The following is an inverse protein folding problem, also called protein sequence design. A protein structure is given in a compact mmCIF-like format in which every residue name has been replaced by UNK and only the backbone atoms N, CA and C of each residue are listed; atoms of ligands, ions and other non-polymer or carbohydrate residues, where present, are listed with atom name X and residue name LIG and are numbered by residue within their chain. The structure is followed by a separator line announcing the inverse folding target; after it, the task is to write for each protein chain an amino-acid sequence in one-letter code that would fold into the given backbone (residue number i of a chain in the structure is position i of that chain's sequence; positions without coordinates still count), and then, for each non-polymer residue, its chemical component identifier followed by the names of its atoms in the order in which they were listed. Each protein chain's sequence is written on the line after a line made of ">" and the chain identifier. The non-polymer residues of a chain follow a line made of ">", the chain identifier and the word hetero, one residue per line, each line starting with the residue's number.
data_IF_194621885760
#
_entry.id   IF_194621885760
#
_cell.length_a   1.000
_cell.length_b   1.000
_cell.length_c   1.000
_cell.angle_alpha   90.00
_cell.angle_beta   90.00
_cell.angle_gamma   90.00
#
_symmetry.space_group_name_H-M   'P 1'
#
loop_
_entity.id
_entity.type
_entity.pdbx_description
1 polymer ?
#
# COMPACT_ATOMS: atom_id res chain seq x y z
N UNK A 1 -4.17 28.29 -15.14
CA UNK A 1 -4.43 26.96 -15.59
C UNK A 1 -5.07 25.92 -14.86
N UNK A 2 -6.77 26.03 -15.08
CA UNK A 2 -7.22 24.63 -14.78
C UNK A 2 -6.79 23.97 -14.61
N UNK A 3 -6.54 23.08 -13.69
CA UNK A 3 -5.85 21.12 -13.62
C UNK A 3 -7.07 20.49 -14.37
N UNK A 4 -6.85 19.46 -14.97
CA UNK A 4 -7.24 18.67 -15.89
C UNK A 4 -7.87 17.84 -14.71
N UNK A 5 -9.40 17.16 -14.57
CA UNK A 5 -9.60 16.13 -13.71
C UNK A 5 -9.17 14.46 -14.29
N UNK A 6 -8.24 14.04 -13.35
CA UNK A 6 -7.50 12.82 -13.68
C UNK A 6 -8.97 11.60 -13.18
N UNK A 7 -8.86 10.74 -13.78
CA UNK A 7 -9.58 9.21 -13.15
C UNK A 7 -8.24 8.24 -13.38
N UNK A 8 -7.49 8.36 -12.36
CA UNK A 8 -6.38 7.43 -12.21
C UNK A 8 -7.19 6.15 -11.20
N UNK A 9 -7.06 5.11 -11.98
CA UNK A 9 -7.23 3.29 -11.97
C UNK A 9 -5.58 2.66 -11.72
N UNK A 10 -5.65 2.21 -10.75
CA UNK A 10 -4.87 1.06 -10.24
C UNK A 10 -5.19 -0.61 -10.01
N UNK A 11 -4.89 -1.09 -11.17
CA UNK A 11 -5.33 -2.71 -11.21
C UNK A 11 -4.18 -3.99 -11.01
N UNK A 12 -4.61 -3.45 -9.49
CA UNK A 12 -3.95 -4.84 -8.39
C UNK A 12 -3.84 -6.67 -8.50
N UNK A 13 -3.51 -7.37 -8.07
CA UNK A 13 -3.81 -8.70 -8.02
C UNK A 13 -5.19 -9.14 -7.71
N UNK A 14 -6.08 -8.41 -6.42
CA UNK A 14 -7.12 -8.96 -5.97
C UNK A 14 -8.01 -7.79 -5.79
N UNK A 15 -7.77 -6.56 -6.06
CA UNK A 15 -8.65 -5.06 -5.81
C UNK A 15 -7.91 -4.63 -7.26
N UNK A 16 -8.88 -4.13 -7.92
CA UNK A 16 -9.07 -3.00 -8.61
C UNK A 16 -9.55 -1.30 -7.76
N UNK A 17 -8.62 0.00 -8.13
CA UNK A 17 -9.12 0.84 -7.19
C UNK A 17 -9.01 2.17 -8.06
N UNK A 18 -9.98 3.16 -8.23
CA UNK A 18 -9.88 4.24 -9.06
C UNK A 18 -10.24 5.54 -7.59
N UNK A 19 -9.32 6.49 -8.58
CA UNK A 19 -9.41 8.39 -7.97
C UNK A 19 -9.63 9.06 -9.18
N UNK A 20 -11.02 9.59 -8.77
CA UNK A 20 -11.02 10.75 -9.68
C UNK A 20 -10.70 11.99 -8.78
N UNK A 21 -9.93 12.96 -9.00
CA UNK A 21 -8.69 13.81 -8.35
C UNK A 21 -8.25 14.68 -9.65
N UNK A 22 -7.57 15.59 -9.24
CA UNK A 22 -7.34 17.10 -9.37
C UNK A 22 -5.76 17.44 -8.92
N UNK A 23 -4.84 17.54 -9.71
CA UNK A 23 -3.58 18.07 -8.92
C UNK A 23 -3.76 19.43 -8.75
N UNK A 24 -3.33 20.16 -7.24
CA UNK A 24 -3.17 21.37 -7.14
C UNK A 24 -1.73 21.74 -7.20
N UNK A 25 -1.73 23.29 -7.08
CA UNK A 25 -0.40 24.13 -7.44
C UNK A 25 0.60 23.82 -6.53
N UNK A 26 0.02 23.48 -5.17
CA UNK A 26 0.91 23.44 -4.15
C UNK A 26 1.40 22.11 -3.66
N UNK A 27 1.34 21.19 -4.94
CA UNK A 27 1.36 19.88 -4.91
C UNK A 27 0.29 18.72 -4.20
N UNK A 28 -0.81 19.35 -3.48
CA UNK A 28 -1.51 18.24 -3.17
C UNK A 28 -2.36 17.96 -3.95
N UNK A 29 -3.22 16.51 -3.46
CA UNK A 29 -4.24 16.26 -4.99
C UNK A 29 -5.59 16.86 -3.88
N UNK A 30 -7.23 17.13 -4.48
CA UNK A 30 -8.23 17.09 -4.41
C UNK A 30 -8.79 16.08 -4.81
N UNK A 31 -9.57 14.60 -4.17
CA UNK A 31 -10.10 14.05 -4.06
C UNK A 31 -11.48 14.30 -4.19
N UNK A 32 -11.75 13.98 -5.36
CA UNK A 32 -13.54 14.32 -5.77
C UNK A 32 -14.24 12.64 -5.72
N UNK A 33 -14.17 11.76 -6.17
CA UNK A 33 -14.19 10.29 -6.17
C UNK A 33 -13.32 9.07 -6.11
N UNK A 34 -13.49 8.41 -5.22
CA UNK A 34 -12.81 7.23 -4.91
C UNK A 34 -13.15 5.61 -4.60
N UNK A 35 -13.12 4.69 -5.23
CA UNK A 35 -13.82 3.55 -5.20
C UNK A 35 -12.68 2.55 -5.18
N UNK A 36 -13.25 1.37 -4.61
CA UNK A 36 -12.30 -0.30 -4.65
C UNK A 36 -13.42 -1.16 -5.24
N UNK A 37 -12.89 -2.17 -5.96
CA UNK A 37 -13.77 -3.17 -6.46
C UNK A 37 -12.97 -4.50 -6.32
N UNK A 38 -13.36 -5.53 -5.56
CA UNK A 38 -12.47 -7.39 -5.63
C UNK A 38 -12.77 -7.51 -6.95
N UNK A 39 -11.60 -7.77 -7.78
CA UNK A 39 -11.64 -8.34 -9.17
C UNK A 39 -11.14 -9.64 -9.58
N UNK A 40 -9.68 -9.99 -8.70
CA UNK A 40 -8.87 -11.68 -7.99
C UNK A 40 -8.18 -11.46 -9.62
N UNK A 41 -8.09 -10.35 -10.24
CA UNK A 41 -7.08 -10.73 -11.55
C UNK A 41 -5.73 -11.58 -11.94
N UNK A 42 -5.85 -12.19 -10.53
CA UNK A 42 -4.45 -12.68 -10.59
C UNK A 42 -4.98 -14.19 -9.80
N UNK A 43 -4.47 -15.41 -10.35
CA UNK A 43 -4.92 -16.49 -10.12
C UNK A 43 -3.44 -17.15 -8.34
N UNK A 44 -3.96 -17.64 -7.57
CA UNK A 44 -3.48 -17.93 -6.84
C UNK A 44 -2.46 -19.32 -6.95
N UNK A 45 -2.98 -19.95 -7.86
CA UNK A 45 -2.89 -21.63 -8.03
C UNK A 45 -1.92 -21.45 -9.40
N UNK A 46 -1.56 -20.46 -10.06
CA UNK A 46 -1.00 -20.24 -11.46
C UNK A 46 -0.20 -18.72 -11.05
N UNK A 47 0.89 -18.86 -11.45
CA UNK A 47 1.98 -17.90 -11.79
C UNK A 47 1.39 -16.81 -13.01
N UNK A 48 0.21 -16.47 -13.33
CA UNK A 48 -0.51 -15.37 -14.02
C UNK A 48 -1.76 -14.79 -13.84
N UNK A 49 -2.25 -14.11 -14.41
CA UNK A 49 -3.60 -13.50 -14.70
C UNK A 49 -4.46 -14.63 -14.70
N UNK A 50 -5.79 -14.65 -14.27
CA UNK A 50 -6.69 -15.45 -14.66
C UNK A 50 -7.38 -15.47 -16.10
N UNK A 51 -8.08 -16.63 -16.66
CA UNK A 51 -8.13 -16.26 -18.39
C UNK A 51 -8.90 -15.27 -18.62
N UNK A 52 -10.02 -14.62 -18.39
CA UNK A 52 -10.97 -13.62 -17.96
C UNK A 52 -9.86 -12.19 -17.16
N UNK A 53 -9.22 -12.09 -17.06
CA UNK A 53 -8.58 -11.05 -16.67
C UNK A 53 -8.37 -9.74 -17.54
N UNK A 54 -8.81 -9.53 -18.38
CA UNK A 54 -9.27 -8.47 -19.54
C UNK A 54 -10.78 -8.42 -19.19
N UNK A 55 -11.57 -9.12 -19.45
CA UNK A 55 -12.81 -8.64 -19.19
C UNK A 55 -13.23 -8.37 -17.76
N UNK A 56 -12.86 -8.79 -16.61
CA UNK A 56 -12.98 -8.35 -15.71
C UNK A 56 -12.24 -6.99 -15.35
N UNK A 57 -10.80 -6.00 -15.71
CA UNK A 57 -10.24 -5.33 -15.44
C UNK A 57 -11.26 -4.28 -16.69
N UNK A 58 -11.50 -4.30 -17.60
CA UNK A 58 -12.28 -3.45 -18.87
C UNK A 58 -13.73 -3.23 -18.17
N UNK A 59 -13.90 -4.06 -17.27
CA UNK A 59 -15.85 -3.65 -17.23
C UNK A 59 -14.97 -2.69 -15.45
N UNK A 60 -14.70 -3.34 -15.34
CA UNK A 60 -13.83 -2.39 -13.38
C UNK A 60 -14.03 -0.92 -13.99
N UNK A 61 -13.04 -0.89 -15.17
CA UNK A 61 -12.62 0.22 -15.89
C UNK A 61 -13.58 1.08 -15.79
N UNK A 62 -14.51 0.64 -17.05
CA UNK A 62 -15.86 1.24 -17.61
C UNK A 62 -16.70 1.53 -16.47
N UNK A 63 -17.45 0.76 -15.36
CA UNK A 63 -18.07 1.55 -14.38
C UNK A 63 -17.18 2.45 -13.71
N UNK A 64 -16.24 2.36 -13.41
CA UNK A 64 -15.53 3.79 -12.80
C UNK A 64 -15.77 5.17 -13.13
N UNK A 65 -15.41 5.09 -15.45
CA UNK A 65 -15.40 6.18 -15.88
C UNK A 65 -17.24 6.16 -15.70
N UNK A 66 -18.27 4.77 -15.73
CA UNK A 66 -19.51 5.68 -15.84
C UNK A 66 -19.69 6.66 -14.65
N UNK A 67 -19.47 5.88 -13.25
CA UNK A 67 -19.52 6.44 -11.43
C UNK A 67 -18.82 8.04 -11.90
N UNK A 68 -17.31 7.93 -12.16
CA UNK A 68 -16.85 9.46 -12.32
C UNK A 68 -17.45 10.32 -13.08
N UNK A 69 -18.48 10.59 -13.95
CA UNK A 69 -19.23 11.54 -15.04
C UNK A 69 -20.66 11.65 -13.96
N UNK A 70 -20.45 12.03 -12.93
CA UNK A 70 -21.81 12.26 -11.96
C UNK A 70 -21.16 13.07 -11.29
N UNK A 71 -19.21 13.32 -10.75
CA UNK A 71 -18.76 13.88 -10.34
C UNK A 71 -18.08 15.21 -11.54
N UNK A 72 -17.77 14.52 -12.52
CA UNK A 72 -17.19 15.71 -13.54
C UNK A 72 -17.76 14.87 -15.16
N UNK A 73 -18.31 16.43 -15.80
CA UNK A 73 -18.15 15.63 -17.55
C UNK A 73 -17.21 15.32 -17.92
N UNK A 74 -16.04 16.43 -17.54
CA UNK A 74 -14.37 15.72 -18.56
C UNK A 74 -12.95 15.84 -17.36
N UNK A 75 -12.84 14.36 -17.40
CA UNK A 75 -11.49 13.78 -17.10
C UNK A 75 -10.90 13.16 -18.19
N UNK A 76 -9.67 12.99 -18.12
CA UNK A 76 -8.42 11.80 -18.20
C UNK A 76 -8.70 10.47 -17.93
N UNK A 77 -8.49 9.56 -18.03
CA UNK A 77 -8.11 8.16 -17.60
C UNK A 77 -7.02 7.60 -17.95
N UNK A 78 -6.21 7.19 -16.65
CA UNK A 78 -5.16 6.96 -16.71
C UNK A 78 -4.92 5.74 -15.49
N UNK A 79 -4.82 4.36 -16.35
CA UNK A 79 -4.45 3.23 -15.60
C UNK A 79 -3.62 2.89 -15.22
N UNK A 80 -3.31 2.14 -14.42
CA UNK A 80 -1.73 1.37 -14.28
C UNK A 80 -2.13 0.25 -13.77
N UNK A 81 -0.77 -1.21 -14.19
CA UNK A 81 -0.82 -2.26 -13.83
C UNK A 81 0.20 -2.53 -13.20
N UNK A 82 0.41 -3.73 -11.74
CA UNK A 82 1.02 -3.48 -10.77
C UNK A 82 1.94 -5.13 -10.95
N UNK A 83 2.18 -5.75 -9.72
CA UNK A 83 3.13 -6.48 -9.94
C UNK A 83 2.78 -7.91 -9.89
N UNK A 84 1.14 -8.33 -10.40
CA UNK A 84 0.63 -9.20 -10.80
C UNK A 84 1.05 -8.84 -12.45
N UNK A 85 0.41 -7.94 -13.00
CA UNK A 85 0.93 -8.03 -14.77
C UNK A 85 2.09 -7.92 -14.83
N UNK A 86 3.07 -7.73 -13.90
CA UNK A 86 4.66 -7.41 -14.48
C UNK A 86 4.86 -8.74 -14.10
N UNK A 87 4.65 -10.10 -13.26
CA UNK A 87 4.94 -11.32 -13.31
C UNK A 87 4.78 -12.26 -14.11
N UNK A 88 3.17 -12.07 -14.45
CA UNK A 88 2.61 -12.64 -15.65
C UNK A 88 2.96 -12.80 -16.75
N UNK A 89 3.22 -14.05 -17.90
CA UNK A 89 3.53 -14.42 -18.85
C UNK A 89 2.56 -13.80 -20.16
N UNK A 90 1.08 -13.51 -19.56
CA UNK A 90 0.62 -12.81 -20.60
C UNK A 90 0.09 -11.73 -20.20
N UNK A 91 0.72 -10.94 -19.31
CA UNK A 91 0.61 -9.42 -18.63
C UNK A 91 0.42 -8.47 -19.63
N UNK A 92 1.33 -8.53 -20.73
CA UNK A 92 1.04 -7.48 -21.75
C UNK A 92 0.33 -7.46 -22.79
N UNK A 93 -0.10 -8.86 -22.54
CA UNK A 93 -1.21 -9.55 -23.91
C UNK A 93 -2.92 -9.08 -23.30
N UNK A 94 -2.84 -9.47 -22.13
CA UNK A 94 -4.11 -9.10 -21.19
C UNK A 94 -4.26 -7.45 -21.20
N UNK A 95 -2.91 -6.44 -21.11
CA UNK A 95 -3.00 -5.22 -21.18
C UNK A 95 -3.61 -4.42 -22.63
N UNK A 96 -3.50 -5.19 -23.15
CA UNK A 96 -3.63 -5.12 -24.81
C UNK A 96 -5.35 -5.27 -24.94
N UNK A 97 -5.17 -6.46 -24.46
CA UNK A 97 -6.97 -7.28 -24.61
C UNK A 97 -7.76 -6.07 -23.88
N UNK A 98 -7.40 -5.64 -22.76
CA UNK A 98 -8.44 -4.35 -22.15
C UNK A 98 -8.08 -2.86 -22.96
N UNK A 99 -7.11 -2.73 -23.22
CA UNK A 99 -7.30 -1.71 -24.39
C UNK A 99 -8.22 -1.96 -25.53
N UNK A 100 -7.86 -3.36 -26.29
CA UNK A 100 -8.92 -3.54 -26.79
C UNK A 100 -10.77 -3.25 -26.72
N UNK A 101 -11.09 -4.11 -25.48
CA UNK A 101 -12.31 -4.17 -24.81
C UNK A 101 -12.88 -2.66 -24.34
N UNK A 102 -12.32 -1.60 -23.99
CA UNK A 102 -12.91 -0.40 -23.11
C UNK A 102 -11.93 0.68 -23.65
N UNK A 103 -11.06 0.64 -24.45
CA UNK A 103 -10.30 1.44 -25.28
C UNK A 103 -9.44 2.17 -24.37
N UNK A 104 -9.08 1.80 -22.99
CA UNK A 104 -8.07 2.37 -22.10
C UNK A 104 -6.74 1.89 -22.12
N UNK A 105 -5.90 2.12 -22.23
CA UNK A 105 -4.41 1.93 -22.18
C UNK A 105 -3.97 1.95 -20.77
N UNK A 106 -3.74 0.48 -20.36
CA UNK A 106 -2.95 0.00 -19.18
C UNK A 106 -1.43 0.22 -19.20
N UNK A 107 -0.55 1.27 -18.22
CA UNK A 107 0.58 1.12 -18.05
C UNK A 107 1.33 0.03 -17.20
N UNK A 108 1.71 -1.16 -17.43
CA UNK A 108 2.36 -1.98 -16.41
C UNK A 108 3.43 -1.03 -15.77
N UNK A 109 3.64 -0.82 -14.46
CA UNK A 109 4.76 -0.15 -13.84
C UNK A 109 5.94 -1.39 -14.07
N UNK A 110 7.20 -0.78 -13.70
CA UNK A 110 8.19 -1.40 -13.48
C UNK A 110 8.24 -1.15 -11.54
N UNK A 111 9.01 -1.67 -11.08
CA UNK A 111 8.67 -1.49 -9.73
C UNK A 111 9.45 -0.32 -8.85
N UNK A 112 10.81 0.36 -10.03
CA UNK A 112 10.74 1.50 -9.69
C UNK A 112 9.41 3.34 -9.35
N UNK A 113 8.90 2.88 -10.60
CA UNK A 113 7.92 3.66 -11.10
C UNK A 113 6.73 3.68 -10.04
N UNK A 114 6.56 1.80 -9.29
CA UNK A 114 5.28 1.91 -8.95
C UNK A 114 5.78 2.55 -7.27
N UNK A 115 6.97 2.39 -6.93
CA UNK A 115 7.56 2.54 -5.67
C UNK A 115 7.16 4.77 -6.05
N UNK A 116 8.09 5.08 -7.07
CA UNK A 116 8.22 6.46 -6.95
C UNK A 116 6.95 7.15 -7.13
N UNK A 117 5.75 6.60 -7.70
CA UNK A 117 4.69 7.28 -8.00
C UNK A 117 3.59 6.72 -6.52
N UNK A 118 3.74 5.72 -5.56
CA UNK A 118 3.33 5.50 -4.19
C UNK A 118 3.68 6.75 -3.33
N UNK A 119 5.39 6.73 -3.53
CA UNK A 119 5.95 7.66 -3.00
C UNK A 119 5.29 9.11 -3.51
N UNK A 120 5.60 9.64 -4.39
CA UNK A 120 4.66 11.02 -4.85
C UNK A 120 3.69 10.92 -4.30
N UNK A 121 2.62 10.38 -4.69
CA UNK A 121 1.69 10.05 -4.14
C UNK A 121 0.95 10.51 -2.19
N UNK A 122 2.10 9.81 -1.70
CA UNK A 122 2.33 9.78 -0.28
C UNK A 122 2.46 11.24 -0.07
N UNK A 123 3.43 12.11 -0.39
CA UNK A 123 4.22 13.50 -0.24
C UNK A 123 3.02 14.04 -0.66
N UNK A 124 1.95 13.87 -1.54
CA UNK A 124 0.94 14.34 -1.39
C UNK A 124 -0.13 14.99 -0.41
N UNK A 125 -0.10 14.17 0.48
CA UNK A 125 -0.80 14.51 1.84
C UNK A 125 -0.58 15.72 2.95
N UNK A 126 -1.49 16.48 2.65
CA UNK A 126 -0.89 18.23 3.68
C UNK A 126 -0.72 18.07 4.94
N UNK A 127 -0.78 16.63 5.91
CA UNK A 127 -0.36 16.02 6.99
C UNK A 127 1.26 16.11 6.55
N UNK A 128 1.70 15.84 6.04
CA UNK A 128 3.03 15.07 5.75
C UNK A 128 4.17 16.55 5.36
N UNK A 129 5.01 16.75 5.81
CA UNK A 129 6.36 17.91 5.58
C UNK A 129 6.73 17.55 3.92
N UNK A 130 6.25 17.66 3.55
CA UNK A 130 7.18 16.61 2.17
C UNK A 130 8.52 17.38 1.80
N UNK A 131 8.95 18.94 2.29
CA UNK A 131 10.32 19.67 2.25
C UNK A 131 11.10 18.62 2.46
N UNK A 132 11.09 18.19 4.02
CA UNK A 132 11.82 17.34 4.85
C UNK A 132 11.86 16.05 4.39
N UNK A 133 13.69 15.59 4.61
CA UNK A 133 13.74 14.21 4.71
C UNK A 133 12.65 13.27 4.67
N UNK A 134 12.59 11.85 4.45
CA UNK A 134 10.92 11.64 4.28
C UNK A 134 11.33 9.60 4.50
N UNK A 135 10.98 9.03 5.13
CA UNK A 135 10.95 7.58 4.49
C UNK A 135 9.54 6.95 4.31
N UNK A 136 9.25 6.51 3.11
CA UNK A 136 8.48 6.03 2.91
C UNK A 136 8.12 4.67 3.17
N UNK A 137 7.11 3.87 2.98
CA UNK A 137 7.14 2.45 3.26
C UNK A 137 5.66 2.07 3.02
N UNK A 138 5.62 1.17 1.97
CA UNK A 138 4.28 0.18 1.75
C UNK A 138 4.30 -1.39 2.12
N UNK A 139 3.53 -1.69 2.81
CA UNK A 139 3.56 -3.29 3.37
C UNK A 139 2.44 -3.77 2.61
N UNK A 140 2.90 -4.45 1.62
CA UNK A 140 1.92 -5.61 0.75
C UNK A 140 1.58 -6.92 1.25
N UNK A 141 1.23 -7.90 0.89
CA UNK A 141 0.87 -9.31 0.99
C UNK A 141 2.71 -10.04 0.51
N UNK A 142 3.22 -9.46 -0.44
CA UNK A 142 4.18 -10.01 -0.92
C UNK A 142 5.61 -9.65 -0.70
N UNK A 143 5.55 -8.17 -0.37
CA UNK A 143 6.80 -7.27 -0.15
C UNK A 143 6.94 -5.86 0.32
N UNK A 144 8.10 -5.77 1.14
CA UNK A 144 7.86 -4.35 1.75
C UNK A 144 8.31 -3.43 1.02
N UNK A 145 8.59 -2.28 0.30
CA UNK A 145 8.97 -1.46 -0.59
C UNK A 145 9.00 -0.12 0.60
N UNK A 146 10.22 0.10 0.70
CA UNK A 146 11.18 1.34 1.80
C UNK A 146 11.69 2.25 0.65
N UNK A 147 11.19 3.90 0.50
CA UNK A 147 11.86 4.89 0.07
C UNK A 147 12.34 5.58 0.75
N UNK A 148 13.29 6.27 0.16
CA UNK A 148 13.93 7.43 1.01
C UNK A 148 13.58 8.66 -0.23
N UNK A 149 13.50 10.02 0.44
CA UNK A 149 13.31 11.46 -0.85
C UNK A 149 13.43 12.35 0.26
N UNK A 150 13.13 13.28 -0.72
CA UNK A 150 13.23 14.63 0.20
C UNK A 150 12.46 15.65 -0.68
N UNK A 151 11.86 17.06 -0.24
CA UNK A 151 11.41 17.82 -1.29
C UNK A 151 10.43 16.99 -2.74
N UNK A 152 9.58 16.26 -2.01
CA UNK A 152 8.34 15.61 -3.12
C UNK A 152 9.49 13.87 -4.32
N UNK A 153 10.64 14.22 -4.32
CA UNK A 153 11.61 13.28 -5.06
C UNK A 153 12.47 12.30 -4.33
N UNK A 154 12.28 11.16 -4.98
CA UNK A 154 12.76 9.83 -4.61
C UNK A 154 13.68 9.93 -4.75
N UNK A 155 14.89 9.87 -3.64
CA UNK A 155 16.08 8.91 -3.59
C UNK A 155 17.01 7.53 -4.24
N UNK A 156 16.07 7.05 -2.88
CA UNK A 156 16.41 5.70 -2.91
C UNK A 156 15.37 4.50 -2.85
N UNK A 157 14.78 3.55 -3.25
CA UNK A 157 14.22 2.44 -3.35
C UNK A 157 14.88 1.46 -2.85
N UNK A 158 14.36 0.74 -1.80
CA UNK A 158 14.20 -0.68 -1.12
C UNK A 158 13.18 -1.50 -1.32
N UNK A 159 13.18 -2.88 -2.17
CA UNK A 159 11.67 -3.84 -2.02
C UNK A 159 12.50 -5.26 -1.54
N UNK A 160 11.93 -5.21 -0.53
CA UNK A 160 12.10 -6.49 0.21
C UNK A 160 11.25 -7.33 -0.16
N UNK A 161 11.52 -8.72 -0.41
CA UNK A 161 10.70 -9.81 -0.63
C UNK A 161 9.84 -10.56 1.05
N UNK A 162 9.54 -9.56 2.08
CA UNK A 162 8.72 -9.94 3.01
C UNK A 162 7.55 -9.19 2.87
N UNK A 163 6.57 -9.53 2.58
CA UNK A 163 5.32 -9.08 2.81
C UNK A 163 4.64 -10.09 4.23
N UNK A 164 3.50 -9.37 4.30
CA UNK A 164 2.67 -10.12 5.18
C UNK A 164 2.02 -11.74 4.83
N UNK A 165 1.48 -11.77 3.57
CA UNK A 165 0.81 -13.17 3.60
C UNK A 165 2.32 -14.06 3.30
N UNK A 166 3.48 -13.65 2.92
CA UNK A 166 4.12 -14.23 2.22
C UNK A 166 4.57 -14.99 3.59
N UNK A 167 5.01 -14.21 4.35
CA UNK A 167 6.06 -14.22 6.07
C UNK A 167 5.17 -15.08 6.77
N UNK A 168 3.71 -14.90 6.93
CA UNK A 168 2.54 -15.58 7.88
C UNK A 168 2.35 -16.84 7.27
N UNK A 169 2.38 -17.15 5.92
CA UNK A 169 2.71 -18.53 5.34
C UNK A 169 3.36 -19.46 5.65
N UNK A 170 4.52 -18.35 5.86
CA UNK A 170 6.43 -19.23 6.21
C UNK A 170 6.36 -19.95 7.31
N UNK A 171 5.54 -18.95 8.64
CA UNK A 171 6.35 -19.22 9.64
C UNK A 171 5.46 -19.43 10.90
N UNK A 172 4.12 -18.42 10.54
CA UNK A 172 3.04 -18.96 11.11
C UNK A 172 2.04 -20.10 11.45
N UNK A 173 2.15 -20.88 12.06
CA UNK A 173 1.44 -23.19 11.76
C UNK A 173 -0.07 -22.25 11.80
N UNK A 174 -0.36 -21.47 12.62
CA UNK A 174 -1.84 -21.60 12.54
C UNK A 174 -2.16 -20.19 12.65
N UNK A 175 -1.95 -19.40 11.60
CA UNK A 175 -2.59 -17.75 11.62
C UNK A 175 -4.27 -17.44 12.55
N UNK A 176 -4.92 -18.45 12.19
CA UNK A 176 -6.56 -17.96 12.80
C UNK A 176 -6.14 -17.94 14.38
N UNK A 177 -4.79 -18.57 15.21
CA UNK A 177 -4.71 -18.90 16.33
C UNK A 177 -3.62 -17.62 17.05
N UNK A 178 -3.70 -17.29 18.51
CA UNK A 178 -2.71 -17.13 19.24
C UNK A 178 -1.30 -17.41 18.41
N UNK A 179 -0.20 -16.49 18.39
CA UNK A 179 0.87 -16.96 18.57
C UNK A 179 1.79 -17.26 19.31
N UNK A 180 2.63 -18.46 19.55
CA UNK A 180 3.23 -18.73 20.32
C UNK A 180 4.56 -17.54 20.94
N UNK A 181 4.69 -17.88 22.00
CA UNK A 181 5.79 -17.11 22.70
C UNK A 181 7.20 -17.25 21.40
N UNK A 182 7.60 -18.32 21.35
CA UNK A 182 8.61 -18.86 20.17
C UNK A 182 8.30 -18.64 19.06
N UNK A 183 6.94 -18.70 18.11
CA UNK A 183 6.77 -17.77 17.00
C UNK A 183 7.14 -16.63 16.83
N UNK A 184 6.85 -15.54 17.91
CA UNK A 184 6.91 -13.84 17.85
C UNK A 184 8.45 -13.87 17.91
N UNK A 185 9.04 -14.35 18.76
CA UNK A 185 10.26 -14.15 18.78
C UNK A 185 11.25 -14.74 17.84
N UNK A 186 10.89 -15.72 17.19
CA UNK A 186 10.98 -16.32 15.72
C UNK A 186 11.02 -15.30 14.68
N UNK A 187 9.83 -14.56 14.56
CA UNK A 187 9.38 -13.47 13.82
C UNK A 187 10.08 -12.03 14.06
N UNK A 188 10.55 -11.82 15.28
CA UNK A 188 11.48 -10.94 15.55
C UNK A 188 12.78 -10.96 14.61
N UNK A 189 13.84 -11.96 15.54
CA UNK A 189 14.94 -12.28 15.07
C UNK A 189 14.75 -12.38 13.55
N UNK A 190 14.37 -12.90 13.13
CA UNK A 190 14.01 -13.30 11.34
C UNK A 190 13.51 -11.68 10.49
N UNK A 191 12.72 -10.66 10.74
CA UNK A 191 13.28 -9.48 10.72
C UNK A 191 14.35 -8.57 11.15
N UNK A 192 14.63 -8.62 12.23
CA UNK A 192 15.61 -7.84 12.44
C UNK A 192 17.13 -8.21 11.51
N UNK A 193 17.36 -9.87 11.25
CA UNK A 193 18.35 -10.11 10.35
C UNK A 193 17.87 -9.42 8.94
N UNK A 194 16.70 -9.70 8.44
CA UNK A 194 15.97 -8.61 6.72
C UNK A 194 16.53 -7.28 7.05
N UNK A 195 15.96 -6.93 8.05
CA UNK A 195 16.68 -5.23 7.98
C UNK A 195 18.16 -5.04 7.85
N UNK A 196 18.35 -6.10 9.03
CA UNK A 196 20.09 -5.22 9.10
C UNK A 196 20.83 -5.62 7.61
N UNK A 197 20.46 -7.02 7.12
CA UNK A 197 20.67 -7.17 5.47
C UNK A 197 20.46 -5.77 4.78
N UNK A 198 19.35 -5.20 4.54
CA UNK A 198 19.04 -4.30 3.47
C UNK A 198 19.36 -2.66 4.03
N UNK A 199 19.57 -2.70 5.03
CA UNK A 199 20.50 -1.14 5.48
C UNK A 199 21.38 -0.91 6.29
N UNK A 200 22.33 -2.11 6.65
CA UNK A 200 23.52 -2.12 7.07
C UNK A 200 23.43 -1.24 8.41
N UNK A 201 25.01 -1.19 8.36
CA UNK A 201 25.01 -0.21 10.28
C UNK A 201 24.49 1.27 9.72
N UNK A 202 23.97 1.44 9.56
CA UNK A 202 23.87 3.30 8.66
C UNK A 202 22.70 3.33 7.88
N UNK A 203 21.64 4.35 8.43
CA UNK A 203 20.71 4.64 8.04
C UNK A 203 20.79 6.03 7.58
N UNK A 204 20.51 6.53 6.08
CA UNK A 204 19.85 8.24 6.32
C UNK A 204 19.54 8.74 7.77
N UNK A 205 19.85 9.99 7.59
CA UNK A 205 18.56 10.73 8.24
C UNK A 205 17.62 11.46 7.80
N UNK A 206 16.24 11.06 8.62
CA UNK A 206 14.96 11.62 8.25
C UNK A 206 14.18 12.07 9.71
N UNK A 207 13.38 12.68 8.61
CA UNK A 207 12.57 13.77 9.91
C UNK A 207 11.06 12.87 9.96
N UNK A 208 10.47 12.31 8.97
CA UNK A 208 9.63 11.52 9.29
C UNK A 208 9.06 10.27 8.49
N UNK A 209 8.56 8.91 9.25
CA UNK A 209 8.10 8.24 8.47
C UNK A 209 7.18 8.16 8.35
N UNK A 210 6.42 7.51 6.87
CA UNK A 210 5.31 7.72 6.54
C UNK A 210 5.03 6.16 6.07
N UNK A 211 4.20 5.58 6.25
CA UNK A 211 3.43 4.39 6.02
C UNK A 211 2.14 4.48 5.66
N UNK A 212 1.92 3.64 4.07
CA UNK A 212 0.96 3.32 3.53
C UNK A 212 0.07 2.17 3.73
N UNK A 213 -0.89 1.52 2.76
CA UNK A 213 -0.73 -0.16 2.83
C UNK A 213 -2.24 -0.53 4.04
N UNK A 214 -2.44 -1.43 3.75
CA UNK A 214 -3.66 -2.11 4.82
C UNK A 214 -3.05 -2.46 5.77
N UNK A 215 -1.76 -2.76 6.24
CA UNK A 215 -1.45 -3.20 7.40
C UNK A 215 -0.55 -1.87 8.61
N UNK A 216 -0.79 -0.57 7.73
CA UNK A 216 -0.88 1.01 8.43
C UNK A 216 -2.26 1.38 8.87
N UNK A 217 -3.21 1.04 7.87
CA UNK A 217 -4.54 1.27 8.23
C UNK A 217 -4.91 -0.02 9.27
N UNK A 218 -4.73 -1.12 9.22
CA UNK A 218 -5.02 -2.20 10.61
C UNK A 218 -4.13 -1.56 11.56
N UNK A 219 -3.08 -1.25 11.76
CA UNK A 219 -2.78 -0.57 13.11
C UNK A 219 -3.27 0.94 13.40
N UNK A 220 -3.75 1.55 12.40
CA UNK A 220 -4.65 2.56 12.88
C UNK A 220 -5.90 2.63 13.14
N UNK A 221 -6.34 1.59 13.10
CA UNK A 221 -8.08 0.97 13.43
C UNK A 221 -7.65 0.64 14.98
N UNK A 222 -6.59 -0.14 14.88
CA UNK A 222 -6.66 -1.20 15.93
C UNK A 222 -5.94 -0.29 17.41
N UNK A 223 -5.23 0.21 17.21
CA UNK A 223 -4.97 1.97 18.25
C UNK A 223 -6.34 2.76 18.47
N UNK A 224 -7.36 2.89 17.86
CA UNK A 224 -8.32 3.75 17.99
C UNK A 224 -9.14 2.56 18.99
N UNK A 225 -9.27 1.43 18.46
CA UNK A 225 -10.33 0.59 19.28
C UNK A 225 -9.69 0.60 20.39
N UNK A 226 -8.63 0.38 20.79
CA UNK A 226 -7.49 0.39 21.59
C UNK A 226 -7.62 1.61 23.12
N UNK A 227 -8.25 2.49 22.43
CA UNK A 227 -7.85 4.23 22.65
C UNK A 227 -6.99 4.70 23.37
N UNK A 228 -5.97 4.31 22.88
CA UNK A 228 -3.85 4.74 22.02
C UNK A 228 -4.36 6.15 22.22
N UNK A 229 -4.19 7.17 22.98
CA UNK A 229 -3.98 8.71 22.43
C UNK A 229 -3.04 9.24 21.21
N UNK A 230 -3.03 10.52 21.78
CA UNK A 230 -2.17 11.11 20.06
C UNK A 230 -2.79 11.44 18.78
N UNK A 231 -2.55 11.80 17.82
CA UNK A 231 -2.67 11.85 16.45
C UNK A 231 -3.35 11.15 15.84
N UNK A 232 -4.09 11.20 15.14
CA UNK A 232 -5.32 9.68 14.47
C UNK A 232 -4.69 9.09 13.80
N UNK A 233 -3.63 9.72 12.88
CA UNK A 233 -2.67 9.27 11.80
C UNK A 233 -1.19 9.40 12.57
N UNK A 234 -0.94 9.06 13.63
CA UNK A 234 0.37 8.75 14.08
C UNK A 234 0.33 7.82 15.39
N UNK A 235 1.05 6.66 15.08
CA UNK A 235 1.53 5.86 15.68
C UNK A 235 2.74 5.95 16.64
N UNK A 236 3.09 5.74 17.69
CA UNK A 236 4.45 6.03 18.28
C UNK A 236 4.86 4.67 18.06
N UNK A 237 6.50 4.27 18.24
CA UNK A 237 7.23 3.20 18.75
C UNK A 237 6.68 2.57 19.47
N UNK A 238 6.50 2.87 20.99
CA UNK A 238 5.51 2.13 22.01
C UNK A 238 4.46 1.89 21.41
N UNK A 239 3.32 2.75 20.95
CA UNK A 239 2.23 2.19 20.59
C UNK A 239 1.95 1.01 19.50
N UNK A 240 3.18 1.13 18.89
CA UNK A 240 3.07 -0.37 17.72
C UNK A 240 3.65 -1.13 18.52
N UNK A 241 4.57 -1.69 19.59
CA UNK A 241 4.69 -2.73 20.47
C UNK A 241 3.39 -3.28 21.40
N UNK A 242 2.70 -2.34 21.70
CA UNK A 242 1.56 -2.44 22.38
C UNK A 242 0.29 -2.87 21.34
N UNK A 243 0.12 -2.75 19.78
CA UNK A 243 -1.02 -3.05 18.84
C UNK A 243 -0.05 -3.99 18.41
N UNK A 244 1.67 -4.45 18.38
CA UNK A 244 1.57 -6.21 18.22
C UNK A 244 1.56 -7.05 18.85
N UNK A 245 1.75 -7.24 20.56
CA UNK A 245 1.56 -7.62 21.10
C UNK A 245 0.01 -7.77 21.53
N UNK A 246 -1.09 -7.26 21.32
CA UNK A 246 -2.19 -7.29 21.04
C UNK A 246 -2.73 -8.12 20.34
N UNK A 247 -2.67 -8.03 18.77
CA UNK A 247 -2.59 -9.06 17.95
C UNK A 247 -2.06 -10.36 18.12
N UNK A 248 -1.01 -10.25 18.36
CA UNK A 248 -0.17 -11.75 18.36
C UNK A 248 -0.32 -12.50 19.25
N UNK A 249 -1.25 -12.31 20.41
CA UNK A 249 -2.00 -13.08 21.53
C UNK A 249 -2.68 -13.23 21.81
N UNK A 250 -3.91 -13.12 20.48
CA UNK A 250 -5.10 -13.43 20.35
C UNK A 250 -5.26 -14.03 19.46
N UNK A 251 -6.67 -14.98 19.16
CA UNK A 251 -7.32 -15.25 18.08
C UNK A 251 -8.15 -14.78 16.81
N UNK A 252 -8.08 -14.94 16.28
CA UNK A 252 -8.83 -14.06 14.80
C UNK A 252 -9.92 -13.37 15.01
N UNK A 253 -11.10 -13.93 15.86
CA UNK A 253 -12.26 -13.40 16.61
C UNK A 253 -11.73 -11.90 17.18
N UNK A 254 -10.98 -12.75 17.88
CA UNK A 254 -10.94 -11.43 18.78
C UNK A 254 -10.01 -10.12 18.23
N UNK A 255 -9.28 -10.37 17.05
CA UNK A 255 -8.10 -9.56 16.00
C UNK A 255 -9.50 -8.27 15.49
N UNK A 256 -10.57 -9.16 14.82
CA UNK A 256 -11.61 -8.47 14.12
C UNK A 256 -12.38 -8.47 15.41
N UNK A 257 -12.91 -8.57 16.46
CA UNK A 257 -14.12 -7.75 16.90
C UNK A 257 -13.38 -7.35 18.30
N UNK A 258 -12.63 -7.23 18.81
CA UNK A 258 -11.48 -6.36 19.84
C UNK A 258 -10.63 -5.35 19.10
N UNK A 259 -10.20 -5.22 18.21
CA UNK A 259 -9.03 -4.63 17.82
C UNK A 259 -9.47 -3.84 16.27
N UNK A 260 -10.72 -4.63 15.49
CA UNK A 260 -10.99 -3.90 14.66
C UNK A 260 -10.21 -3.94 13.22
N UNK A 261 -9.32 -5.03 13.31
CA UNK A 261 -8.71 -5.85 11.85
C UNK A 261 -9.83 -6.30 11.07
N UNK A 262 -9.61 -6.11 9.68
CA UNK A 262 -10.81 -6.62 8.65
C UNK A 262 -10.68 -8.18 8.53
N UNK A 263 -11.82 -8.87 8.71
CA UNK A 263 -11.79 -10.26 8.62
C UNK A 263 -11.02 -10.67 7.61
N UNK A 264 -10.57 -10.37 6.37
CA UNK A 264 -9.61 -10.51 5.28
C UNK A 264 -8.03 -10.29 5.76
N UNK A 265 -8.27 -9.57 6.74
CA UNK A 265 -6.54 -9.61 7.35
C UNK A 265 -6.29 -10.12 8.82
N UNK A 266 -6.95 -10.49 9.24
CA UNK A 266 -6.71 -10.72 11.19
C UNK A 266 -5.90 -12.23 10.82
N UNK A 267 -5.32 -13.13 9.88
CA UNK A 267 -4.80 -13.89 9.82
C UNK A 267 -3.05 -13.56 9.84
N UNK A 268 -3.19 -12.14 9.00
CA UNK A 268 -1.73 -11.89 8.50
C UNK A 268 -1.50 -10.26 9.39
N UNK A 269 -2.17 -9.82 10.07
CA UNK A 269 -1.45 -8.67 10.57
C UNK A 269 -0.63 -8.83 11.79
N UNK A 270 -0.23 -10.21 12.94
CA UNK A 270 0.50 -10.58 13.48
C UNK A 270 2.04 -10.39 12.55
N UNK A 271 2.13 -10.83 11.54
CA UNK A 271 3.38 -10.99 10.83
C UNK A 271 3.72 -9.27 10.31
N UNK A 272 2.60 -8.64 9.77
CA UNK A 272 2.58 -7.80 9.59
C UNK A 272 2.81 -6.50 10.22
N UNK A 273 2.48 -6.22 11.79
CA UNK A 273 2.65 -5.64 13.11
C UNK A 273 4.26 -5.84 13.15
N UNK A 274 4.61 -6.82 13.08
CA UNK A 274 5.66 -7.26 13.59
C UNK A 274 7.11 -6.79 12.73
N UNK A 275 6.85 -6.93 11.42
CA UNK A 275 7.77 -6.05 10.23
C UNK A 275 7.30 -5.13 10.64
N UNK A 276 6.48 -4.08 10.70
CA UNK A 276 6.32 -2.34 10.42
C UNK A 276 7.19 -2.19 12.23
N UNK A 277 6.74 -2.97 13.11
CA UNK A 277 7.42 -2.75 14.67
C UNK A 277 9.46 -2.80 13.94
N UNK A 278 9.96 -4.03 13.16
CA UNK A 278 11.14 -4.08 13.10
C UNK A 278 12.06 -3.01 12.38
N UNK A 279 11.06 -2.60 11.21
CA UNK A 279 11.71 -1.22 10.60
C UNK A 279 11.69 -0.05 11.13
N UNK A 280 10.77 -0.07 12.40
CA UNK A 280 10.91 1.26 12.85
C UNK A 280 12.01 1.09 14.22
N UNK A 281 12.42 0.31 14.47
CA UNK A 281 13.00 -0.47 15.10
C UNK A 281 14.75 -0.01 14.40
N UNK A 282 14.42 -0.22 13.93
CA UNK A 282 16.24 -0.62 12.47
C UNK A 282 16.38 1.08 11.82
N UNK A 283 15.17 1.42 11.76
CA UNK A 283 15.45 3.28 11.48
C UNK A 283 15.28 4.31 12.49
N UNK A 284 15.09 3.67 13.76
CA UNK A 284 15.12 4.77 15.00
C UNK A 284 13.77 5.24 14.87
N UNK A 285 13.20 5.21 14.15
CA UNK A 285 11.66 5.66 13.71
C UNK A 285 11.28 5.98 15.62
N UNK A 286 10.86 6.83 16.12
CA UNK A 286 10.13 7.14 17.33
C UNK A 286 8.70 7.34 17.03
N UNK A 287 7.98 7.32 15.77
CA UNK A 287 6.53 6.99 15.13
C UNK A 287 6.79 7.13 13.87
N UNK A 288 5.56 6.60 13.19
CA UNK A 288 5.20 6.74 11.61
C UNK A 288 3.52 7.34 11.86
N UNK A 289 3.89 7.99 10.52
CA UNK A 289 2.79 8.88 10.52
C UNK A 289 1.73 7.85 9.18
N UNK A 290 0.66 7.79 9.00
CA UNK A 290 -0.28 6.95 8.26
C UNK A 290 -1.09 7.73 6.78
N UNK A 291 -0.95 7.36 6.00
CA UNK A 291 -1.40 8.35 4.55
C UNK A 291 -2.68 7.29 4.49
N UNK A 292 -3.48 7.74 3.37
CA UNK A 292 -4.46 6.79 2.47
C UNK A 292 -4.00 7.81 1.13
N UNK A 293 -2.83 8.57 0.92
CA UNK A 293 -2.54 9.02 -0.28
C UNK A 293 -1.50 8.01 -0.89
N UNK A 294 -1.74 7.84 -2.08
CA UNK A 294 -0.51 6.39 -2.38
C UNK A 294 -0.57 6.26 -4.21
N UNK A 295 -0.33 5.58 -4.59
CA UNK A 295 0.30 5.09 -6.06
C UNK A 295 -1.15 6.18 -6.81
N UNK A 296 -2.23 5.95 -6.62
CA UNK A 296 -3.27 6.93 -7.60
C UNK A 296 -3.12 8.34 -7.52
N UNK A 297 -2.43 9.00 -5.99
CA UNK A 297 -2.51 9.79 -6.03
C UNK A 297 -1.22 10.67 -6.61
N UNK A 298 -0.17 9.59 -6.70
CA UNK A 298 1.29 10.12 -7.54
C UNK A 298 0.77 9.90 -9.21
N UNK A 299 -0.22 9.29 -9.35
CA UNK A 299 -0.93 9.12 -11.28
C UNK A 299 -1.43 10.22 -11.40
N UNK A 300 -1.94 10.69 -10.66
CA UNK A 300 -2.93 12.29 -10.41
C UNK A 300 -1.83 13.43 -10.93
N UNK A 301 -0.79 13.35 -9.99
CA UNK A 301 -0.16 14.01 -10.10
C UNK A 301 0.75 14.58 -11.50
N UNK A 302 0.68 12.92 -11.79
CA UNK A 302 2.27 12.55 -12.61
C UNK A 302 1.39 13.05 -14.36
N UNK A 303 0.30 12.67 -14.55
CA UNK A 303 -0.79 13.22 -15.53
C UNK A 303 -1.27 14.42 -15.76
N UNK A 304 -1.15 15.17 -14.11
CA UNK A 304 -1.19 16.40 -14.43
C UNK A 304 -0.74 17.91 -14.70
N UNK A 305 0.85 17.21 -14.81
CA UNK A 305 2.01 17.53 -15.42
C UNK A 305 2.33 17.53 -17.16
N UNK A 306 1.80 16.34 -17.67
CA UNK A 306 1.48 16.21 -19.13
C UNK A 306 0.08 17.06 -19.59
#
# INVERSE_FOLDING_TARGET
>A
MTSENILAVDIGSNTIKCLLGRANPDGSVERIYEETKNSRVSSMESAGLVPNAAELAAACISQFQSAARNFSKNFKTYAVATSAFRLAQNGQSTADDIFNICGTKVRILGENDEARLSYLGAMSDPSIDSTEPTVYFDLGGGSLEVVFGSGGEMDKCLSLPVGAVNVTRRFINNPQKALTVAELSFLDNFFDMVMENAFGASVPSFKTLVGAGGAVVAARFAKKALGLGGGENVISFDQMHILLDAVCFCDSDVRESKYAVSKGRTDIVPAAFACIYALMRKLGAPSLTHTFCNLRYGLVLEAGKM
#
